data_IF_124321054968
#
_entry.id   IF_124321054968
#
_cell.length_a   1.000
_cell.length_b   1.000
_cell.length_c   1.000
_cell.angle_alpha   90.00
_cell.angle_beta   90.00
_cell.angle_gamma   90.00
#
_symmetry.space_group_name_H-M   'P 1'
#
loop_
_entity.id
_entity.type
_entity.pdbx_description
1 polymer ?
#
# COMPACT_ATOMS: atom_id res chain seq x y z
N UNK A 1 19.33 -11.55 1.21
CA UNK A 1 17.75 -12.07 0.26
C UNK A 1 16.87 -11.06 -0.29
N UNK A 2 16.52 -11.50 -1.34
CA UNK A 2 15.47 -10.60 -1.49
C UNK A 2 14.04 -10.21 -0.19
N UNK A 3 14.23 -9.21 -0.24
CA UNK A 3 13.58 -9.01 0.81
C UNK A 3 12.05 -7.79 0.40
N UNK A 4 10.89 -7.97 0.59
CA UNK A 4 9.68 -7.24 0.73
C UNK A 4 9.09 -7.09 2.04
N UNK A 5 8.93 -5.47 2.13
CA UNK A 5 8.55 -5.34 2.95
C UNK A 5 7.06 -4.26 2.90
N UNK A 6 6.03 -4.86 3.48
CA UNK A 6 4.39 -4.42 3.23
C UNK A 6 4.38 -3.31 4.34
N UNK A 7 3.95 -1.96 4.04
CA UNK A 7 3.75 -0.84 5.04
C UNK A 7 2.00 -0.62 4.70
N UNK A 8 1.05 -0.82 5.66
CA UNK A 8 -0.15 0.11 5.40
C UNK A 8 0.34 1.49 5.95
N UNK A 9 -0.27 2.64 4.83
CA UNK A 9 -0.03 3.59 5.65
C UNK A 9 -0.76 3.75 7.17
N UNK A 10 -0.25 4.82 7.80
CA UNK A 10 -0.51 5.34 9.19
C UNK A 10 -2.20 5.52 8.91
N UNK A 11 -2.85 6.13 9.94
CA UNK A 11 -4.33 5.96 9.94
C UNK A 11 -4.90 7.72 9.44
N UNK A 12 -5.55 7.33 8.35
CA UNK A 12 -6.40 8.95 8.58
C UNK A 12 -7.20 9.45 8.63
N UNK A 13 -7.62 10.63 8.49
CA UNK A 13 -8.65 11.30 9.04
C UNK A 13 -9.94 10.45 8.75
N UNK A 14 -10.16 9.96 7.34
CA UNK A 14 -11.61 8.90 7.22
C UNK A 14 -11.32 7.96 8.02
N UNK A 15 -10.40 6.81 8.07
CA UNK A 15 -10.57 6.37 9.01
C UNK A 15 -10.87 6.39 10.60
N UNK A 16 -10.58 7.64 10.92
CA UNK A 16 -10.67 8.06 12.17
C UNK A 16 -12.27 8.10 12.67
N UNK A 17 -12.89 8.41 11.22
CA UNK A 17 -14.19 8.68 11.19
C UNK A 17 -15.21 7.85 10.47
N UNK A 18 -14.42 6.60 10.53
CA UNK A 18 -15.13 5.44 9.91
C UNK A 18 -15.98 5.58 8.51
N UNK A 19 -15.09 6.06 7.63
CA UNK A 19 -15.60 6.50 6.17
C UNK A 19 -15.00 5.68 5.15
N UNK A 20 -15.79 4.94 4.29
CA UNK A 20 -15.57 4.46 2.64
C UNK A 20 -14.38 6.01 2.33
N UNK A 21 -13.03 5.54 2.12
CA UNK A 21 -11.63 6.66 1.51
C UNK A 21 -11.48 6.24 0.08
N UNK A 22 -11.33 5.22 -0.38
CA UNK A 22 -11.15 5.23 -1.95
C UNK A 22 -10.03 6.08 -2.60
N UNK A 23 -10.54 6.58 -3.47
CA UNK A 23 -9.20 7.02 -3.80
C UNK A 23 -9.50 8.57 -3.70
N UNK A 24 -10.30 9.08 -2.71
CA UNK A 24 -10.55 10.53 -2.42
C UNK A 24 -9.33 11.00 -1.10
N UNK A 25 -8.73 11.92 -1.47
CA UNK A 25 -7.61 12.21 -1.22
C UNK A 25 -7.49 13.05 0.49
N UNK A 26 -7.11 12.01 1.15
CA UNK A 26 -7.33 12.67 2.09
C UNK A 26 -6.13 12.03 3.42
N UNK A 27 -5.91 13.19 4.48
CA UNK A 27 -4.29 13.43 4.79
C UNK A 27 -4.48 12.32 5.98
N UNK A 28 -3.25 12.18 6.56
CA UNK A 28 -3.12 11.52 7.96
C UNK A 28 -3.94 11.84 8.69
N UNK A 29 -4.46 10.90 10.24
CA UNK A 29 -5.12 11.98 11.12
C UNK A 29 -3.41 12.33 11.88
N UNK A 30 -4.01 12.78 13.20
CA UNK A 30 -3.50 13.31 14.67
C UNK A 30 -2.53 11.77 14.87
N UNK A 31 -3.15 10.83 15.29
CA UNK A 31 -3.27 9.38 15.86
C UNK A 31 -2.85 8.88 14.93
N UNK A 32 -2.47 9.02 13.40
CA UNK A 32 -1.66 8.03 12.67
C UNK A 32 -0.43 8.57 12.42
N UNK A 33 -0.23 10.21 12.67
CA UNK A 33 1.25 10.59 12.70
C UNK A 33 1.96 10.20 13.90
N UNK A 34 1.37 9.97 15.34
CA UNK A 34 2.14 9.60 16.39
C UNK A 34 2.69 7.81 16.11
N UNK A 35 2.19 7.49 14.83
CA UNK A 35 2.63 5.93 15.01
C UNK A 35 4.10 6.06 14.45
N UNK A 36 4.59 6.99 13.72
CA UNK A 36 5.62 7.19 12.92
C UNK A 36 6.96 6.50 13.22
N UNK A 37 6.93 7.26 14.66
CA UNK A 37 8.54 6.50 15.56
C UNK A 37 8.64 5.53 15.75
N UNK A 38 7.46 4.78 16.15
CA UNK A 38 7.38 3.45 16.39
C UNK A 38 7.86 2.48 14.99
N UNK A 39 7.31 2.99 14.11
CA UNK A 39 7.55 2.18 13.00
C UNK A 39 8.99 2.46 12.14
N UNK A 40 8.96 3.58 12.19
CA UNK A 40 10.39 4.67 11.61
C UNK A 40 11.93 3.71 12.32
N UNK A 41 11.40 3.69 13.90
CA UNK A 41 12.35 2.61 14.55
C UNK A 41 12.82 1.56 14.02
N UNK A 42 11.59 0.43 13.74
CA UNK A 42 11.84 -1.04 13.07
C UNK A 42 12.44 -1.24 12.11
N UNK A 43 12.06 -0.09 11.18
CA UNK A 43 12.37 0.23 9.65
C UNK A 43 13.91 0.41 9.72
N UNK A 44 14.66 1.03 10.69
CA UNK A 44 16.09 1.70 10.64
C UNK A 44 17.10 0.54 10.33
N UNK A 45 16.92 -0.56 11.15
CA UNK A 45 17.31 -1.77 11.20
C UNK A 45 17.48 -2.22 10.26
N UNK A 46 16.82 -1.93 8.64
CA UNK A 46 16.44 -2.95 7.38
C UNK A 46 17.21 -1.76 6.54
N UNK A 47 18.25 -2.26 6.02
CA UNK A 47 18.40 -1.70 4.69
C UNK A 47 18.00 -1.15 3.41
N UNK A 48 16.64 -1.04 3.39
CA UNK A 48 15.87 -0.37 2.12
C UNK A 48 16.54 0.09 0.89
N UNK A 49 16.39 -0.55 -0.20
CA UNK A 49 16.77 -0.07 -1.17
C UNK A 49 15.97 0.79 -2.44
N UNK A 50 14.71 0.61 -2.31
CA UNK A 50 13.56 1.56 -2.93
C UNK A 50 12.07 1.59 -2.27
N UNK A 51 11.35 3.16 -2.11
CA UNK A 51 10.26 2.19 -2.00
C UNK A 51 8.94 2.52 -3.05
N UNK A 52 8.03 2.11 -3.18
CA UNK A 52 7.18 1.59 -4.00
C UNK A 52 5.69 2.68 -3.61
N UNK A 53 5.15 3.31 -3.74
CA UNK A 53 4.01 4.05 -3.09
C UNK A 53 2.73 4.36 -4.22
N UNK A 54 1.52 4.63 -3.72
CA UNK A 54 0.85 5.28 -4.50
C UNK A 54 0.75 7.04 -4.59
N UNK A 55 0.03 7.60 -5.71
CA UNK A 55 0.11 9.06 -5.47
C UNK A 55 -0.95 9.70 -4.35
N UNK A 56 -2.08 9.29 -3.66
CA UNK A 56 -2.95 9.52 -2.61
C UNK A 56 -1.80 9.43 -1.30
N UNK A 57 -2.34 10.81 -0.75
CA UNK A 57 -1.64 11.69 0.06
C UNK A 57 -0.82 11.16 1.04
N UNK A 58 -1.69 10.30 1.89
CA UNK A 58 -1.76 9.46 2.74
C UNK A 58 -0.53 8.52 2.55
N UNK A 59 -0.30 8.24 1.45
CA UNK A 59 0.50 6.98 1.57
C UNK A 59 2.13 8.07 1.22
N UNK A 60 1.85 9.00 0.27
CA UNK A 60 3.17 9.80 0.15
C UNK A 60 3.77 10.28 1.73
N UNK A 61 2.83 10.92 2.39
CA UNK A 61 3.07 11.25 3.64
C UNK A 61 3.20 10.67 5.08
N UNK A 62 2.73 8.81 4.42
CA UNK A 62 3.44 7.94 5.42
C UNK A 62 4.87 7.90 4.90
N UNK A 63 5.41 8.04 3.74
CA UNK A 63 6.81 7.71 3.44
C UNK A 63 7.78 9.16 3.90
N UNK A 64 7.12 10.39 4.06
CA UNK A 64 7.91 11.51 3.92
C UNK A 64 7.96 11.55 5.33
N UNK A 65 6.84 11.07 6.75
CA UNK A 65 7.04 10.57 8.08
C UNK A 65 8.37 9.96 8.34
N UNK A 66 8.21 8.90 7.68
CA UNK A 66 9.47 8.00 8.28
C UNK A 66 10.88 8.48 7.64
N UNK A 67 10.62 9.30 6.41
CA UNK A 67 11.81 9.66 5.69
C UNK A 67 12.44 10.69 7.17
N UNK A 68 11.61 11.52 7.89
CA UNK A 68 12.00 12.32 8.96
C UNK A 68 13.31 11.46 10.36
N UNK A 69 12.77 10.15 10.24
CA UNK A 69 13.47 9.36 11.26
C UNK A 69 14.48 8.87 10.91
N UNK A 70 14.90 8.50 9.41
CA UNK A 70 15.36 7.11 9.04
C UNK A 70 16.47 7.74 8.36
N UNK A 71 17.10 8.86 7.81
CA UNK A 71 17.74 8.97 6.89
C UNK A 71 18.18 10.71 6.49
N UNK A 72 19.56 10.48 5.88
CA UNK A 72 20.48 11.31 5.47
C UNK A 72 20.40 11.77 4.49
N UNK A 73 19.36 11.38 3.30
CA UNK A 73 19.14 10.97 1.96
C UNK A 73 17.24 11.59 1.98
N UNK A 74 17.18 12.74 0.80
CA UNK A 74 16.43 12.99 0.55
C UNK A 74 15.35 11.90 -0.11
N UNK A 75 14.08 12.14 0.14
CA UNK A 75 13.04 10.94 -0.88
C UNK A 75 12.58 12.03 -2.34
N UNK A 76 12.73 11.31 -3.45
CA UNK A 76 12.41 11.93 -4.41
C UNK A 76 11.65 10.51 -5.16
N UNK A 77 10.52 11.33 -5.16
CA UNK A 77 8.87 10.78 -6.07
C UNK A 77 9.05 10.69 -7.51
N UNK A 78 9.13 9.19 -8.03
CA UNK A 78 9.23 9.08 -9.42
C UNK A 78 8.11 8.62 -10.10
N UNK A 79 7.75 9.47 -10.90
CA UNK A 79 5.92 8.93 -11.52
C UNK A 79 6.42 7.57 -12.52
N UNK A 80 5.75 6.65 -12.75
CA UNK A 80 5.54 5.33 -13.77
C UNK A 80 4.99 5.91 -14.88
N UNK A 81 3.51 6.35 -14.71
CA UNK A 81 2.30 6.92 -15.15
C UNK A 81 1.99 8.61 -15.36
N UNK A 82 1.07 8.25 -16.34
CA UNK A 82 0.47 9.52 -16.56
C UNK A 82 1.43 11.30 -17.25
N UNK A 83 1.09 12.02 -17.04
CA UNK A 83 1.74 13.39 -17.61
C UNK A 83 2.92 13.49 -16.90
N UNK A 84 3.21 13.27 -15.19
CA UNK A 84 4.07 13.33 -14.20
C UNK A 84 4.87 12.45 -14.67
N UNK A 85 5.23 11.45 -15.20
CA UNK A 85 6.27 10.44 -15.97
C UNK A 85 6.96 11.24 -16.86
N UNK A 86 6.16 11.64 -17.73
CA UNK A 86 6.99 12.99 -18.83
C UNK A 86 7.73 14.20 -18.22
N UNK A 87 6.69 15.12 -17.17
CA UNK A 87 7.26 16.44 -16.63
C UNK A 87 8.25 16.12 -15.44
N UNK A 88 8.27 14.79 -14.99
CA UNK A 88 9.26 14.77 -13.26
C UNK A 88 9.78 13.69 -14.06
N UNK A 89 10.42 13.58 -15.49
CA UNK A 89 12.20 12.99 -15.76
C UNK A 89 12.97 14.04 -15.16
N UNK A 90 14.14 13.11 -14.90
CA UNK A 90 15.41 13.71 -14.70
C UNK A 90 16.83 12.64 -14.75
N UNK A 91 17.68 13.76 -15.34
CA UNK A 91 18.95 12.36 -16.46
C UNK A 91 19.47 11.95 -14.84
N UNK A 92 19.69 12.13 -14.01
CA UNK A 92 20.55 11.89 -12.54
C UNK A 92 19.87 11.46 -11.49
N UNK A 93 20.06 10.68 -10.50
CA UNK A 93 19.90 10.41 -8.98
C UNK A 93 20.59 10.57 -8.28
N UNK A 94 21.10 11.89 -7.74
CA UNK A 94 22.22 11.97 -7.48
C UNK A 94 21.97 11.04 -5.58
N UNK A 95 23.39 9.98 -5.44
CA UNK A 95 23.65 9.42 -4.19
C UNK A 95 22.70 10.27 -3.01
N UNK A 96 22.48 11.53 -2.95
CA UNK A 96 21.82 12.03 -1.98
C UNK A 96 20.64 12.13 -1.52
N UNK A 97 19.90 11.09 -2.97
CA UNK A 97 18.65 11.09 -3.28
C UNK A 97 18.05 9.39 -2.74
N UNK A 98 16.59 9.57 -2.20
CA UNK A 98 16.54 8.02 -2.60
C UNK A 98 15.04 7.86 -3.00
N UNK A 99 15.50 7.01 -4.16
CA UNK A 99 14.13 6.80 -5.26
C UNK A 99 12.94 6.03 -4.42
N UNK A 100 11.64 6.95 -4.80
CA UNK A 100 10.23 6.92 -4.24
C UNK A 100 9.19 6.22 -5.77
N UNK A 101 9.17 5.55 -5.73
CA UNK A 101 8.16 5.04 -7.13
C UNK A 101 7.01 5.25 -6.75
N UNK A 102 6.10 5.96 -7.53
CA UNK A 102 5.01 5.93 -7.49
C UNK A 102 4.34 5.78 -8.76
N UNK A 103 2.93 4.80 -8.58
CA UNK A 103 2.22 4.43 -9.05
C UNK A 103 0.68 4.15 -8.98
N UNK A 104 -0.23 4.60 -9.55
CA UNK A 104 -1.69 4.55 -9.22
C UNK A 104 -2.07 3.26 -8.93
N UNK A 105 -1.25 1.97 -9.74
CA UNK A 105 -1.64 1.08 -9.34
C UNK A 105 -1.94 0.10 -7.55
N UNK A 106 -0.67 1.35 -7.11
CA UNK A 106 -1.29 0.76 -5.78
C UNK A 106 -2.26 2.13 -4.78
N UNK A 107 -2.74 3.03 -5.78
CA UNK A 107 -3.88 3.27 -5.15
C UNK A 107 -5.30 2.51 -4.22
N UNK A 108 -5.51 2.88 -3.48
CA UNK A 108 -6.47 2.37 -2.40
C UNK A 108 -7.84 1.56 -3.67
N UNK A 109 -8.61 0.28 -3.16
CA UNK A 109 -9.99 0.17 -3.98
C UNK A 109 -10.82 1.34 -4.43
N UNK A 110 -11.04 1.38 -5.26
CA UNK A 110 -12.01 2.54 -6.02
C UNK A 110 -13.62 2.17 -4.97
N UNK A 111 -13.86 3.07 -4.43
CA UNK A 111 -15.37 2.23 -3.91
C UNK A 111 -16.56 3.03 -4.34
N UNK A 112 -16.56 3.80 -5.35
CA UNK A 112 -17.42 4.57 -6.44
C UNK A 112 -18.42 5.33 -5.73
N UNK A 113 -19.60 4.79 -5.48
CA UNK A 113 -20.91 6.00 -4.91
C UNK A 113 -20.95 5.38 -3.39
N UNK A 114 -19.75 4.66 -2.69
CA UNK A 114 -19.66 5.01 -1.70
C UNK A 114 -18.75 5.87 -0.56
N UNK A 115 -17.64 6.38 -1.45
CA UNK A 115 -16.55 7.41 -1.18
C UNK A 115 -17.47 8.21 -0.43
N UNK A 116 -16.47 8.65 0.84
CA UNK A 116 -16.97 9.76 1.80
C UNK A 116 -18.19 9.09 2.79
N UNK A 117 -19.20 7.74 2.51
CA UNK A 117 -19.71 7.45 2.91
C UNK A 117 -19.33 6.69 4.52
N UNK A 118 -20.06 7.16 5.72
CA UNK A 118 -19.99 6.76 6.90
C UNK A 118 -20.28 5.28 6.80
N UNK A 119 -19.64 4.13 7.92
CA UNK A 119 -19.53 2.93 7.39
C UNK A 119 -21.04 2.13 7.80
N UNK A 120 -21.07 2.80 9.29
CA UNK A 120 -22.49 2.18 9.71
C UNK A 120 -23.51 2.75 9.31
N UNK A 121 -23.75 4.34 9.00
CA UNK A 121 -24.86 4.75 7.96
C UNK A 121 -25.04 3.58 6.86
N UNK A 122 -23.81 3.04 6.15
CA UNK A 122 -24.28 2.01 4.68
C UNK A 122 -24.85 0.62 5.65
N UNK A 123 -24.16 0.40 6.95
CA UNK A 123 -24.75 -0.74 7.23
C UNK A 123 -26.56 -0.68 7.30
N UNK A 124 -26.84 0.54 8.06
CA UNK A 124 -28.15 0.69 8.42
C UNK A 124 -28.99 0.57 7.04
N UNK A 125 -28.20 1.19 6.09
CA UNK A 125 -28.92 1.62 4.72
C UNK A 125 -29.12 0.12 4.21
N UNK A 126 -28.40 -0.42 4.28
CA UNK A 126 -27.96 -1.91 2.67
C UNK A 126 -27.59 -3.23 3.54
N UNK A 127 -27.81 -3.44 4.96
CA UNK A 127 -27.62 -4.28 5.74
C UNK A 127 -25.87 -5.21 5.68
N UNK A 128 -26.17 -5.12 6.82
CA UNK A 128 -24.33 -6.17 7.14
C UNK A 128 -23.87 -6.62 6.42
N UNK A 129 -24.14 -7.62 5.88
CA UNK A 129 -24.37 -8.31 5.44
C UNK A 129 -23.15 -8.06 3.53
N UNK A 130 -24.64 -7.31 3.28
CA UNK A 130 -24.18 -6.54 1.92
C UNK A 130 -22.53 -5.83 1.82
N UNK A 131 -22.49 -4.97 2.80
CA UNK A 131 -21.67 -3.75 2.95
C UNK A 131 -20.53 -4.98 3.36
N UNK A 132 -20.73 -5.53 4.35
CA UNK A 132 -19.47 -6.57 4.48
C UNK A 132 -18.86 -7.01 2.93
N UNK A 133 -19.55 -7.79 2.02
CA UNK A 133 -18.95 -8.34 0.77
C UNK A 133 -18.45 -7.19 0.08
N UNK A 134 -19.37 -6.34 0.29
CA UNK A 134 -18.56 -4.83 -0.30
C UNK A 134 -17.31 -4.47 -0.40
N UNK A 135 -17.11 -4.86 1.26
CA UNK A 135 -15.65 -4.35 2.01
C UNK A 135 -14.40 -5.13 1.81
N UNK A 136 -15.29 -6.47 1.74
CA UNK A 136 -14.02 -8.08 2.42
C UNK A 136 -13.85 -9.20 0.80
N UNK A 137 -14.72 -9.22 0.13
CA UNK A 137 -15.33 -10.03 -0.68
C UNK A 137 -13.99 -9.83 -2.07
N UNK A 138 -14.13 -11.07 -2.38
CA UNK A 138 -12.69 -11.41 -3.94
C UNK A 138 -13.32 -10.16 -5.01
N UNK A 139 -14.38 -10.82 -5.47
CA UNK A 139 -15.58 -11.03 -6.74
C UNK A 139 -16.36 -9.79 -6.80
N UNK A 140 -16.91 -8.95 -5.22
CA UNK A 140 -18.26 -8.34 -5.31
C UNK A 140 -17.41 -6.86 -5.33
N UNK A 141 -17.95 -6.07 -6.01
CA UNK A 141 -17.50 -4.57 -6.12
C UNK A 141 -19.06 -3.90 -5.06
N UNK A 142 -18.11 -2.80 -4.55
CA UNK A 142 -19.32 -1.55 -4.30
C UNK A 142 -19.82 -1.12 -5.82
N UNK A 143 -21.36 0.07 -5.16
CA UNK A 143 -21.95 0.84 -6.63
C UNK A 143 -20.93 1.54 -7.52
N UNK A 144 -20.55 0.94 -8.33
CA UNK A 144 -19.68 1.79 -9.48
C UNK A 144 -18.08 1.91 -9.27
N UNK A 145 -17.80 0.49 -7.94
CA UNK A 145 -16.63 0.72 -7.31
C UNK A 145 -16.03 -0.30 -7.76
N UNK A 146 -14.42 -0.83 -7.50
CA UNK A 146 -13.72 -2.23 -8.18
C UNK A 146 -14.06 -2.89 -6.80
N UNK A 147 -14.03 -4.12 -7.21
CA UNK A 147 -13.54 -5.93 -6.57
C UNK A 147 -12.40 -5.64 -6.25
N UNK A 148 -11.88 -6.53 -5.09
CA UNK A 148 -10.58 -6.81 -4.93
C UNK A 148 -9.61 -7.55 -5.99
N UNK A 149 -10.45 -8.22 -6.79
CA UNK A 149 -9.67 -9.07 -7.90
C UNK A 149 -9.65 -7.83 -8.96
N UNK A 150 -10.03 -7.16 -9.47
CA UNK A 150 -9.85 -5.85 -10.09
C UNK A 150 -8.85 -4.72 -9.74
N UNK A 151 -8.54 -4.78 -8.10
CA UNK A 151 -7.50 -4.20 -7.67
C UNK A 151 -6.48 -5.18 -7.91
N UNK A 152 -6.70 -6.61 -7.65
CA UNK A 152 -5.47 -7.61 -8.16
C UNK A 152 -4.92 -7.32 -9.27
N UNK A 153 -5.87 -7.03 -10.35
CA UNK A 153 -5.51 -7.26 -11.63
C UNK A 153 -4.27 -6.28 -12.00
N UNK A 154 -4.91 -4.95 -11.54
CA UNK A 154 -4.07 -3.54 -11.86
C UNK A 154 -2.96 -3.45 -10.82
N UNK A 155 -2.79 -4.25 -9.74
CA UNK A 155 -1.25 -4.50 -9.34
C UNK A 155 -0.09 -5.42 -9.58
N UNK A 156 -0.87 -6.43 -9.92
CA UNK A 156 -0.22 -7.76 -10.70
C UNK A 156 0.66 -6.65 -11.79
N UNK A 157 0.61 -6.56 -12.61
CA UNK A 157 1.43 -5.73 -13.61
C UNK A 157 3.38 -5.07 -12.93
N UNK A 158 2.60 -3.79 -11.85
CA UNK A 158 3.36 -3.41 -11.38
C UNK A 158 4.20 -4.65 -10.25
N UNK A 159 3.70 -5.24 -9.91
CA UNK A 159 4.52 -6.54 -9.22
C UNK A 159 5.29 -7.01 -10.02
N UNK A 160 5.01 -8.04 -11.53
CA UNK A 160 5.50 -8.82 -11.80
C UNK A 160 6.60 -7.87 -12.76
N UNK A 161 6.29 -6.54 -13.44
CA UNK A 161 7.24 -6.00 -14.22
C UNK A 161 8.72 -5.07 -13.48
N UNK A 162 8.37 -4.37 -12.00
CA UNK A 162 8.96 -4.12 -11.77
C UNK A 162 9.54 -4.25 -10.31
N UNK A 163 8.92 -4.49 -9.13
CA UNK A 163 8.82 -5.01 -7.98
C UNK A 163 9.58 -6.52 -8.01
N UNK A 164 9.42 -7.44 -8.64
CA UNK A 164 9.66 -8.91 -8.73
C UNK A 164 10.94 -8.59 -9.29
N UNK A 165 11.36 -7.78 -10.25
CA UNK A 165 12.35 -7.30 -11.17
C UNK A 165 13.97 -6.71 -10.34
N UNK A 166 13.14 -6.19 -8.99
CA UNK A 166 14.41 -5.77 -8.21
C UNK A 166 14.53 -6.59 -7.06
N UNK A 167 13.62 -7.30 -7.17
CA UNK A 167 13.53 -8.44 -5.84
C UNK A 167 14.81 -9.21 -6.06
N UNK A 168 14.70 -9.80 -7.77
CA UNK A 168 15.27 -10.47 -8.04
C UNK A 168 16.96 -10.13 -8.44
N UNK A 169 17.26 -9.15 -8.09
CA UNK A 169 18.55 -8.24 -8.07
C UNK A 169 19.38 -8.39 -6.49
N UNK A 170 17.87 -9.19 -5.59
CA UNK A 170 18.60 -9.10 -4.19
C UNK A 170 18.11 -8.05 -3.43
N UNK A 171 17.21 -6.81 -3.64
CA UNK A 171 17.24 -5.74 -3.16
C UNK A 171 16.01 -6.16 -2.21
N UNK A 172 15.63 -5.10 -0.64
CA UNK A 172 14.84 -4.88 -0.32
C UNK A 172 13.77 -4.29 -0.42
N UNK A 173 13.18 -4.25 -0.56
CA UNK A 173 11.91 -3.24 -1.25
C UNK A 173 10.90 -2.64 -0.23
N UNK A 174 10.23 -1.73 -0.04
CA UNK A 174 9.20 -1.06 1.01
C UNK A 174 8.01 -1.17 -0.01
N UNK A 175 7.07 -1.46 -0.22
CA UNK A 175 5.77 -0.79 -0.28
C UNK A 175 5.08 -0.26 0.94
N UNK A 176 4.56 0.95 0.70
CA UNK A 176 3.70 1.29 1.13
C UNK A 176 2.48 2.01 0.30
N UNK A 177 1.31 1.67 0.96
CA UNK A 177 0.05 1.25 0.09
C UNK A 177 -0.96 1.73 1.12
N UNK A 178 -2.24 1.32 0.50
CA UNK A 178 -3.43 1.22 1.32
C UNK A 178 -3.53 0.02 1.68
N UNK A 179 -4.90 -0.22 2.09
CA UNK A 179 -5.34 -1.21 2.87
C UNK A 179 -5.51 -2.45 1.62
N UNK A 180 -6.53 -2.22 0.71
CA UNK A 180 -6.84 -3.80 -0.63
C UNK A 180 -5.88 -3.63 -1.63
N UNK A 181 -4.48 -2.64 -2.28
CA UNK A 181 -3.60 -2.90 -2.76
C UNK A 181 -2.45 -3.87 -1.59
N UNK A 182 -2.24 -4.01 -0.59
CA UNK A 182 -1.47 -4.70 -0.05
C UNK A 182 -2.37 -6.30 0.03
N UNK A 183 -3.77 -6.36 0.34
CA UNK A 183 -4.30 -7.64 0.60
C UNK A 183 -4.05 -8.41 -0.82
N UNK A 184 -4.45 -7.31 -2.23
CA UNK A 184 -4.25 -8.16 -3.23
C UNK A 184 -2.98 -8.65 -3.37
N UNK A 185 -2.04 -7.66 -3.23
CA UNK A 185 -0.40 -8.31 -2.48
C UNK A 185 0.10 -9.82 -1.76
N UNK A 186 -0.54 -9.36 -0.67
CA UNK A 186 -0.62 -10.71 -0.01
C UNK A 186 -1.44 -12.25 -0.67
N UNK A 187 -2.54 -11.64 -0.99
CA UNK A 187 -3.05 -12.69 -1.32
C UNK A 187 -2.05 -13.64 -3.02
N UNK A 188 -1.76 -12.53 -3.31
CA UNK A 188 -0.61 -13.46 -5.03
C UNK A 188 0.69 -13.78 -3.95
N UNK A 189 1.11 -13.37 -3.11
CA UNK A 189 2.12 -13.81 -2.77
C UNK A 189 1.89 -15.38 -1.86
N UNK A 190 1.08 -15.14 -1.44
CA UNK A 190 0.82 -16.05 -0.21
C UNK A 190 0.00 -17.35 -0.75
N UNK A 191 -0.33 -16.97 -1.99
CA UNK A 191 -1.40 -18.34 -2.77
C UNK A 191 -2.35 -18.23 -2.19
N UNK A 192 -3.35 -17.37 -1.38
CA UNK A 192 -4.70 -17.45 -0.95
C UNK A 192 -5.40 -17.62 -1.20
N UNK A 193 -6.19 -18.45 -0.91
CA UNK A 193 -8.10 -18.31 -1.76
C UNK A 193 -8.86 -17.77 -1.81
N UNK A 194 -10.20 -17.53 -2.51
CA UNK A 194 -11.06 -16.41 -2.28
C UNK A 194 -11.53 -16.24 -1.00
N UNK A 195 -11.89 -17.47 -0.25
CA UNK A 195 -12.38 -17.10 0.95
C UNK A 195 -11.73 -17.03 1.82
N UNK A 196 -9.86 -17.67 2.15
CA UNK A 196 -9.36 -16.48 3.31
C UNK A 196 -8.86 -15.43 3.09
N UNK A 197 -9.16 -14.64 2.01
CA UNK A 197 -8.82 -13.40 1.64
C UNK A 197 -9.43 -12.51 2.45
N UNK A 198 -10.76 -13.33 2.47
CA UNK A 198 -12.18 -12.76 3.12
C UNK A 198 -11.83 -11.64 4.91
N UNK A 199 -11.16 -12.57 5.37
CA UNK A 199 -10.82 -12.96 6.70
C UNK A 199 -9.36 -11.45 6.79
N UNK A 200 -8.46 -11.30 5.94
CA UNK A 200 -7.72 -11.17 6.05
C UNK A 200 -7.15 -9.41 6.22
N UNK A 201 -7.36 -9.17 7.54
CA UNK A 201 -6.81 -7.78 7.92
C UNK A 201 -5.73 -7.34 7.95
N UNK A 202 -5.07 -6.14 7.15
CA UNK A 202 -3.90 -5.44 7.62
C UNK A 202 -4.43 -3.82 8.41
N UNK A 203 -3.72 -4.10 9.69
CA UNK A 203 -4.11 -2.90 10.45
C UNK A 203 -3.51 -1.75 10.01
N UNK A 204 -3.84 -0.46 10.43
CA UNK A 204 -2.86 0.86 9.38
C UNK A 204 -1.21 1.04 10.56
N UNK A 205 -0.17 1.32 9.99
CA UNK A 205 1.14 1.06 10.36
C UNK A 205 1.18 -0.31 10.50
N UNK A 206 0.45 -1.10 10.27
CA UNK A 206 1.44 -2.48 10.21
C UNK A 206 2.87 -3.15 9.16
N UNK A 207 3.60 -3.41 9.54
CA UNK A 207 4.86 -4.10 8.71
C UNK A 207 4.75 -5.25 8.64
N UNK A 208 4.45 -5.79 7.20
CA UNK A 208 4.71 -7.34 6.99
C UNK A 208 5.79 -7.58 6.54
N UNK A 209 7.10 -8.38 6.35
CA UNK A 209 8.38 -8.82 6.04
C UNK A 209 8.32 -9.71 5.60
N UNK A 210 8.73 -10.07 4.18
CA UNK A 210 8.63 -11.15 3.58
C UNK A 210 10.06 -11.44 3.49
N UNK A 211 10.43 -12.42 2.87
CA UNK A 211 12.03 -13.05 2.72
C UNK A 211 11.87 -14.59 1.34
N UNK A 212 12.08 -14.35 0.41
CA UNK A 212 12.20 -15.23 -0.30
C UNK A 212 13.73 -15.47 -1.20
N UNK A 213 13.63 -16.91 -1.63
CA UNK A 213 14.85 -17.39 -2.67
C UNK A 213 15.06 -16.65 -3.18
N UNK A 214 16.55 -16.90 -4.38
CA UNK A 214 16.60 -16.69 -5.59
C UNK A 214 15.57 -16.73 -6.87
N UNK A 215 14.44 -17.66 -6.96
CA UNK A 215 13.34 -17.80 -7.47
C UNK A 215 12.12 -17.00 -7.01
N UNK A 216 12.06 -16.01 -6.37
CA UNK A 216 11.08 -15.63 -5.14
C UNK A 216 9.78 -16.53 -5.05
N UNK A 217 10.24 -17.71 -4.30
CA UNK A 217 9.72 -18.19 -3.47
C UNK A 217 9.93 -17.88 -2.29
N UNK A 218 8.57 -17.58 -1.38
CA UNK A 218 8.44 -17.31 -0.41
C UNK A 218 9.24 -18.54 0.82
N UNK A 219 9.97 -17.87 1.82
CA UNK A 219 10.70 -18.37 2.60
C UNK A 219 10.11 -18.14 4.14
N UNK A 220 10.06 -17.11 4.59
CA UNK A 220 9.83 -16.57 5.63
C UNK A 220 8.64 -15.03 5.90
N UNK A 221 7.74 -15.56 6.92
CA UNK A 221 7.01 -13.76 6.76
C UNK A 221 6.58 -13.81 8.18
N UNK A 222 7.06 -12.56 8.60
CA UNK A 222 6.87 -11.86 9.84
C UNK A 222 6.33 -11.04 10.08
N UNK A 223 5.22 -10.41 11.14
CA UNK A 223 4.94 -9.04 11.05
C UNK A 223 5.65 -8.63 12.43
N UNK A 224 6.08 -7.04 11.98
CA UNK A 224 6.89 -6.39 12.94
C UNK A 224 6.25 -5.35 13.61
#
# INVERSE_FOLDING_TARGET
>A
MPTLILLRHFQSQWNLENRFTGWVDVPLSREGIRQVEKVAQKLSEIKINAIYTSPLIRNQDTVLRIFEHLVEKYPIFIHFEGKMKKWGSFHEINKDYFPVYVSERLNERYYGKLQGMNKEMMIKKYGPEKVHLWRRSFNQAPPGGESLKETLERVTPLYTNHIAKDLKKGKTILIVASHNPLRALVKKIEGMSDKEILNLEIPAATLIKYEFDKNLKLKNKEIL
#
